data_IF_371626004916
#
_entry.id   IF_371626004916
#
_cell.length_a   1.000
_cell.length_b   1.000
_cell.length_c   1.000
_cell.angle_alpha   90.00
_cell.angle_beta   90.00
_cell.angle_gamma   90.00
#
_symmetry.space_group_name_H-M   'P 1'
#
loop_
_entity.id
_entity.type
_entity.pdbx_description
1 polymer ?
#
# COMPACT_ATOMS: atom_id res chain seq x y z
N UNK A 1 26.40 -15.86 -6.41
CA UNK A 1 25.80 -16.40 -7.32
C UNK A 1 24.48 -15.61 -6.60
N UNK A 2 24.13 -14.26 -6.98
CA UNK A 2 22.93 -12.92 -7.18
C UNK A 2 21.71 -13.66 -7.54
N UNK A 3 20.77 -14.14 -6.64
CA UNK A 3 19.54 -14.91 -7.43
C UNK A 3 18.73 -13.60 -8.23
N UNK A 4 18.99 -13.31 -9.24
CA UNK A 4 17.90 -11.85 -9.70
C UNK A 4 16.37 -12.16 -9.53
N UNK A 5 16.01 -11.44 -8.56
CA UNK A 5 14.67 -10.89 -7.93
C UNK A 5 13.84 -10.60 -8.82
N UNK A 6 12.97 -11.64 -9.66
CA UNK A 6 12.03 -11.20 -10.49
C UNK A 6 11.01 -10.17 -10.87
N UNK A 7 10.85 -9.90 -9.37
CA UNK A 7 10.28 -8.25 -9.26
C UNK A 7 11.18 -7.38 -8.36
N UNK A 8 12.12 -6.81 -8.61
CA UNK A 8 12.81 -5.31 -8.26
C UNK A 8 11.75 -4.40 -7.86
N UNK A 9 11.52 -3.94 -6.29
CA UNK A 9 10.64 -3.10 -5.92
C UNK A 9 10.84 -1.83 -6.97
N UNK A 10 10.09 -1.52 -8.32
CA UNK A 10 10.59 -0.74 -9.26
C UNK A 10 10.17 0.32 -9.08
N UNK A 11 9.09 0.63 -8.07
CA UNK A 11 8.47 1.43 -7.51
C UNK A 11 8.30 1.98 -5.92
N UNK A 12 9.34 2.79 -5.24
CA UNK A 12 9.36 3.22 -3.82
C UNK A 12 8.08 4.48 -4.08
N UNK A 13 7.23 4.57 -3.17
CA UNK A 13 6.39 5.81 -2.97
C UNK A 13 7.14 5.90 -1.28
N UNK A 14 7.36 7.15 -1.17
CA UNK A 14 7.68 7.80 0.25
C UNK A 14 6.60 9.08 0.59
N UNK A 15 5.82 8.45 1.24
CA UNK A 15 4.17 9.52 1.59
C UNK A 15 4.89 10.11 3.32
N UNK A 16 4.67 11.07 3.58
CA UNK A 16 4.67 12.06 4.84
C UNK A 16 3.53 11.40 5.41
N UNK A 17 3.63 10.76 6.62
CA UNK A 17 2.01 10.62 7.62
C UNK A 17 2.51 11.19 8.82
N UNK A 18 1.40 11.76 9.36
CA UNK A 18 1.75 12.09 11.08
C UNK A 18 1.33 10.75 11.91
N UNK A 19 1.24 10.88 13.48
CA UNK A 19 1.42 10.01 14.20
C UNK A 19 -0.26 9.34 14.26
N UNK A 20 -1.23 10.83 14.17
CA UNK A 20 -2.59 9.80 14.38
C UNK A 20 -2.72 9.15 13.46
N UNK A 21 -2.57 9.35 11.97
CA UNK A 21 -2.45 8.77 10.75
C UNK A 21 -2.00 7.28 10.65
N UNK A 22 -0.67 7.70 11.31
CA UNK A 22 -0.22 6.04 11.56
C UNK A 22 -0.76 4.94 12.62
N UNK A 23 -1.34 5.33 13.81
CA UNK A 23 -1.80 4.93 14.53
C UNK A 23 -3.33 4.28 13.97
N UNK A 24 -3.58 5.20 13.35
CA UNK A 24 -5.81 4.69 12.23
C UNK A 24 -4.81 3.80 11.73
N UNK A 25 -3.72 3.68 10.68
CA UNK A 25 -3.15 2.75 9.87
C UNK A 25 -2.83 1.74 10.69
N UNK A 26 -2.80 1.56 11.70
CA UNK A 26 -2.01 0.37 12.40
C UNK A 26 -3.33 -0.26 12.97
N UNK A 27 -4.34 0.06 13.37
CA UNK A 27 -5.79 -0.30 13.95
C UNK A 27 -6.56 -1.24 12.64
N UNK A 28 -6.46 -0.38 11.75
CA UNK A 28 -7.00 -1.15 10.66
C UNK A 28 -6.28 -2.16 9.85
N UNK A 29 -4.62 -2.10 10.00
CA UNK A 29 -3.79 -2.92 10.10
C UNK A 29 -4.01 -5.06 10.47
N UNK A 30 -4.53 -4.30 11.76
CA UNK A 30 -4.64 -5.30 13.15
C UNK A 30 -6.00 -5.92 12.84
N UNK A 31 -6.78 -4.63 12.91
CA UNK A 31 -8.50 -5.80 12.18
C UNK A 31 -8.46 -6.73 10.92
N UNK A 32 -7.58 -6.10 9.85
CA UNK A 32 -7.55 -6.94 8.39
C UNK A 32 -6.63 -8.26 7.93
N UNK A 33 -5.74 -7.84 9.49
CA UNK A 33 -4.93 -9.42 9.08
C UNK A 33 -3.85 -8.98 8.47
N UNK A 34 -3.02 -7.38 7.47
CA UNK A 34 -2.64 -7.63 7.01
C UNK A 34 -1.41 -6.16 6.57
N UNK A 35 -0.48 -6.40 6.52
CA UNK A 35 0.59 -5.52 6.42
C UNK A 35 0.34 -3.92 6.22
N UNK A 36 0.68 -2.91 6.89
CA UNK A 36 0.32 -1.95 5.98
C UNK A 36 0.43 -1.49 4.82
N UNK A 37 1.42 -2.29 4.45
CA UNK A 37 2.07 -2.06 2.96
C UNK A 37 1.29 -2.79 1.88
N UNK A 38 0.53 -3.82 2.12
CA UNK A 38 -0.46 -4.35 1.36
C UNK A 38 -2.10 -3.67 1.38
N UNK A 39 -2.40 -2.99 2.74
CA UNK A 39 -3.47 -1.91 2.68
C UNK A 39 -3.14 -1.25 2.08
N UNK A 40 -2.42 -0.25 1.46
CA UNK A 40 -1.90 0.77 0.48
C UNK A 40 -1.96 0.67 -0.55
N UNK A 41 -1.73 -0.86 -0.65
CA UNK A 41 -1.23 -1.28 -2.35
C UNK A 41 -3.09 -1.88 -2.76
N UNK A 42 -3.74 -1.75 -1.86
CA UNK A 42 -4.89 -2.89 -1.94
C UNK A 42 -5.88 -1.16 -2.26
N UNK A 43 -5.57 -0.25 -1.15
CA UNK A 43 -6.24 0.64 -1.48
C UNK A 43 -5.84 1.52 -2.89
N UNK A 44 -4.85 1.52 -3.25
CA UNK A 44 -3.91 1.84 -4.26
C UNK A 44 -5.10 1.16 -5.70
N UNK A 45 -5.06 0.29 -5.65
CA UNK A 45 -6.00 -0.83 -6.67
C UNK A 45 -7.51 -0.35 -7.04
N UNK A 46 -8.23 -0.45 -5.70
CA UNK A 46 -9.12 0.34 -5.78
C UNK A 46 -9.60 1.58 -6.25
N UNK A 47 -8.75 2.76 -6.05
CA UNK A 47 -9.05 4.03 -6.22
C UNK A 47 -8.61 4.08 -8.18
N UNK A 48 -7.72 3.09 -8.28
CA UNK A 48 -7.35 2.87 -9.49
C UNK A 48 -8.51 2.66 -10.54
N UNK A 49 -8.86 1.16 -10.09
CA UNK A 49 -10.21 1.01 -10.65
C UNK A 49 -11.60 1.86 -10.78
N UNK A 50 -12.08 2.24 -9.74
CA UNK A 50 -12.74 3.44 -9.34
C UNK A 50 -12.54 4.68 -10.61
N UNK A 51 -10.90 5.08 -10.98
CA UNK A 51 -10.91 6.04 -11.84
C UNK A 51 -11.08 5.46 -13.20
N UNK A 52 -11.12 4.12 -13.78
CA UNK A 52 -11.38 3.95 -14.76
C UNK A 52 -12.92 3.64 -15.37
N UNK A 53 -13.69 3.74 -14.14
CA UNK A 53 -15.04 4.01 -14.36
C UNK A 53 -15.14 5.89 -14.80
N UNK A 54 -15.27 6.19 -14.60
CA UNK A 54 -15.53 7.90 -14.59
C UNK A 54 -14.38 8.82 -15.64
N UNK A 55 -14.10 8.02 -17.09
CA UNK A 55 -12.86 8.59 -17.86
C UNK A 55 -14.09 8.04 -18.94
#
# INVERSE_FOLDING_TARGET
>A
MGRKKEYPKKHIVSCRINSEEMDILREISEDSGMSITMLLRKSLDALTQNNTVNA
#
